data_IF_050545971717
#
_entry.id   IF_050545971717
#
_cell.length_a   1.000
_cell.length_b   1.000
_cell.length_c   1.000
_cell.angle_alpha   90.00
_cell.angle_beta   90.00
_cell.angle_gamma   90.00
#
_symmetry.space_group_name_H-M   'P 1'
#
loop_
_entity.id
_entity.type
_entity.pdbx_description
1 polymer ?
#
# COMPACT_ATOMS: atom_id res chain seq x y z
N UNK A 1 -4.30 -24.10 9.77
CA UNK A 1 -5.49 -23.57 9.02
C UNK A 1 -5.46 -22.27 8.07
N UNK A 2 -5.93 -21.94 6.74
CA UNK A 2 -5.67 -20.92 5.76
C UNK A 2 -6.01 -19.99 6.19
N UNK A 3 -5.57 -18.61 6.24
CA UNK A 3 -6.31 -17.04 6.40
C UNK A 3 -5.64 -16.54 4.77
N UNK A 4 -6.89 -15.53 4.80
CA UNK A 4 -6.67 -14.71 3.52
C UNK A 4 -5.95 -13.27 4.41
N UNK A 5 -5.34 -12.73 3.46
CA UNK A 5 -4.70 -10.59 4.08
C UNK A 5 -5.61 -9.90 2.88
N UNK A 6 -5.85 -8.79 3.25
CA UNK A 6 -5.79 -7.69 2.91
C UNK A 6 -4.85 -6.33 2.79
N UNK A 7 -4.02 -6.32 2.05
CA UNK A 7 -3.15 -5.06 2.83
C UNK A 7 -3.20 -3.86 1.55
N UNK A 8 -3.75 -2.89 2.48
CA UNK A 8 -3.56 -1.78 1.66
C UNK A 8 -2.25 -0.93 1.16
N UNK A 9 -2.12 -1.02 0.29
CA UNK A 9 -1.12 -1.22 -0.33
C UNK A 9 -0.07 0.00 -2.02
N UNK A 10 1.11 0.43 -1.31
CA UNK A 10 1.65 2.10 -2.01
C UNK A 10 2.80 0.91 -2.59
N UNK A 11 4.38 1.01 -2.25
CA UNK A 11 5.28 0.32 -2.65
C UNK A 11 5.29 -1.45 -3.13
N UNK A 12 4.32 -2.00 -2.57
CA UNK A 12 4.22 -3.52 -2.17
C UNK A 12 4.86 -4.42 -1.40
N UNK A 13 5.70 -3.79 -0.78
CA UNK A 13 6.48 -4.40 0.11
C UNK A 13 5.71 -5.54 1.10
N UNK A 14 4.96 -4.93 1.74
CA UNK A 14 3.91 -5.69 3.05
C UNK A 14 3.19 -6.44 2.52
N UNK A 15 2.49 -6.79 1.17
CA UNK A 15 1.79 -7.69 0.29
C UNK A 15 2.86 -8.60 -0.37
N UNK A 16 3.71 -8.16 -0.49
CA UNK A 16 4.76 -9.15 -0.74
C UNK A 16 5.76 -9.93 0.36
N UNK A 17 5.52 -9.42 1.43
CA UNK A 17 6.05 -9.98 2.91
C UNK A 17 4.96 -11.26 2.85
N UNK A 18 3.61 -11.14 3.13
CA UNK A 18 2.59 -11.89 2.56
C UNK A 18 2.96 -13.33 1.51
N UNK A 19 3.52 -12.60 0.38
CA UNK A 19 3.63 -13.68 -0.49
C UNK A 19 4.92 -14.96 -0.12
N UNK A 20 5.85 -14.01 0.85
CA UNK A 20 7.23 -14.89 0.83
C UNK A 20 6.78 -15.68 2.03
N UNK A 21 5.67 -15.26 3.03
CA UNK A 21 5.31 -16.26 3.87
C UNK A 21 4.39 -17.49 3.19
N UNK A 22 3.22 -17.09 1.90
CA UNK A 22 3.15 -18.15 1.40
C UNK A 22 4.20 -19.13 0.69
N UNK A 23 5.28 -18.59 0.82
CA UNK A 23 6.39 -19.36 0.12
C UNK A 23 7.00 -20.31 0.64
N UNK A 24 6.85 -19.46 2.01
CA UNK A 24 7.75 -20.48 3.37
C UNK A 24 6.84 -21.38 4.35
N UNK A 25 5.20 -21.69 3.49
CA UNK A 25 4.77 -22.80 3.91
C UNK A 25 3.35 -22.24 4.79
N UNK A 26 3.59 -21.23 5.17
CA UNK A 26 1.79 -20.52 5.50
C UNK A 26 0.84 -20.78 4.33
N UNK A 27 -0.10 -21.74 4.81
CA UNK A 27 -1.68 -21.70 4.04
C UNK A 27 -2.65 -20.58 3.49
N UNK A 28 -1.69 -19.38 2.73
CA UNK A 28 -2.26 -18.12 2.61
C UNK A 28 -3.37 -17.90 1.11
N UNK A 29 -4.50 -18.57 1.02
CA UNK A 29 -4.76 -19.13 -0.49
C UNK A 29 -5.22 -17.40 -0.84
N UNK A 30 -5.18 -16.13 -0.45
CA UNK A 30 -5.86 -14.83 -0.88
C UNK A 30 -4.77 -14.31 -0.64
N UNK A 31 -4.19 -13.44 -1.00
CA UNK A 31 -3.97 -11.56 -0.73
C UNK A 31 -4.28 -10.70 -1.67
N UNK A 32 -4.88 -9.82 -1.08
CA UNK A 32 -6.12 -8.85 -1.85
C UNK A 32 -4.76 -7.79 -1.43
N UNK A 33 -5.21 -6.59 -2.58
CA UNK A 33 -4.07 -5.41 -2.90
C UNK A 33 -5.11 -4.22 -3.24
N UNK A 34 -5.18 -3.41 -1.95
CA UNK A 34 -6.36 -2.41 -1.78
C UNK A 34 -5.82 -0.81 -2.14
N UNK A 35 -5.91 -0.46 -3.38
CA UNK A 35 -5.16 0.86 -3.92
C UNK A 35 -6.32 2.14 -3.60
N UNK A 36 -6.02 3.24 -3.58
CA UNK A 36 -6.82 4.22 -3.38
C UNK A 36 -6.99 5.10 -5.19
N UNK A 37 -7.18 6.41 -5.15
CA UNK A 37 -7.40 6.68 -6.41
C UNK A 37 -6.46 6.05 -7.38
N UNK A 38 -4.85 6.11 -6.77
CA UNK A 38 -3.67 5.85 -7.52
C UNK A 38 -3.49 4.33 -7.70
N UNK A 39 -4.12 3.51 -9.00
CA UNK A 39 -4.85 2.52 -9.02
C UNK A 39 -3.55 1.38 -9.71
N UNK A 40 -2.27 1.65 -9.88
CA UNK A 40 -1.07 0.94 -10.75
C UNK A 40 -1.63 -0.57 -10.22
N UNK A 41 -1.47 -0.45 -9.39
CA UNK A 41 -1.20 -2.33 -8.69
C UNK A 41 -2.59 -2.71 -8.69
N UNK A 42 -3.61 -2.05 -8.78
CA UNK A 42 -5.51 -2.74 -8.94
C UNK A 42 -5.37 -3.05 -10.71
N UNK A 43 -4.70 -2.13 -11.73
CA UNK A 43 -4.50 -2.50 -13.01
C UNK A 43 -3.69 -4.15 -13.06
N UNK A 44 -2.67 -4.01 -12.61
CA UNK A 44 -1.74 -4.75 -12.75
C UNK A 44 -2.28 -6.17 -12.33
N UNK A 45 -3.42 -6.18 -10.85
CA UNK A 45 -3.94 -8.04 -10.96
C UNK A 45 -5.10 -8.13 -11.90
N UNK A 46 -5.74 -6.88 -12.31
CA UNK A 46 -7.53 -6.69 -12.88
C UNK A 46 -7.23 -7.32 -14.57
N UNK A 47 -6.19 -6.33 -14.65
CA UNK A 47 -6.07 -6.09 -16.40
C UNK A 47 -4.59 -6.69 -16.83
N UNK A 48 -3.59 -7.04 -16.11
CA UNK A 48 -2.37 -7.63 -16.33
C UNK A 48 -1.34 -6.37 -17.05
N UNK A 49 -2.05 -4.84 -16.33
CA UNK A 49 -1.04 -3.82 -16.98
C UNK A 49 -0.75 -2.55 -16.33
N UNK A 50 0.02 -1.81 -16.57
CA UNK A 50 0.25 -0.82 -15.33
C UNK A 50 0.38 0.02 -16.42
N UNK A 51 0.73 1.42 -16.27
CA UNK A 51 0.93 2.77 -17.02
C UNK A 51 1.10 4.12 -16.05
N UNK A 52 2.14 4.48 -16.18
CA UNK A 52 2.41 5.81 -15.69
C UNK A 52 1.50 6.94 -15.60
N UNK A 53 0.77 7.28 -14.38
CA UNK A 53 -0.53 8.28 -14.83
C UNK A 53 0.39 9.49 -13.77
N UNK A 54 -0.66 10.66 -13.61
CA UNK A 54 -0.41 11.56 -13.15
C UNK A 54 -1.29 10.89 -11.61
N UNK A 55 -0.16 11.32 -10.43
CA UNK A 55 -0.34 10.90 -9.12
C UNK A 55 -1.33 12.19 -8.69
N UNK A 56 -2.55 11.40 -8.37
CA UNK A 56 -3.83 12.20 -7.07
C UNK A 56 -3.43 12.15 -6.00
N UNK A 57 -3.41 13.35 -4.94
CA UNK A 57 -3.51 13.30 -4.11
C UNK A 57 -4.62 12.86 -3.51
N UNK A 58 -4.67 11.68 -1.93
CA UNK A 58 -5.82 11.36 -1.62
C UNK A 58 -5.66 11.71 -0.10
N UNK A 59 -6.48 11.14 0.72
CA UNK A 59 -6.85 10.84 2.32
C UNK A 59 -5.49 10.09 2.51
N UNK A 60 -4.96 9.29 1.76
CA UNK A 60 -4.16 8.09 2.24
C UNK A 60 -2.97 8.40 1.67
N UNK A 61 -2.05 9.34 1.73
CA UNK A 61 -0.88 9.59 0.94
C UNK A 61 0.39 8.90 0.84
N UNK A 62 0.30 7.56 1.91
CA UNK A 62 1.37 6.89 1.99
C UNK A 62 1.23 5.68 0.49
N UNK A 63 0.19 5.81 -0.36
CA UNK A 63 -0.09 4.66 -1.06
C UNK A 63 -0.41 5.89 -2.50
N UNK A 64 -0.15 7.33 -2.51
CA UNK A 64 0.02 7.75 -3.79
C UNK A 64 1.23 7.50 -4.35
N UNK A 65 1.02 6.66 -5.22
CA UNK A 65 2.31 6.16 -5.90
C UNK A 65 1.86 5.70 -7.31
N UNK A 66 2.80 5.96 -8.63
CA UNK A 66 2.64 5.42 -9.29
C UNK A 66 3.66 4.13 -10.30
N UNK A 67 4.86 4.19 -9.58
CA UNK A 67 5.64 2.85 -9.70
C UNK A 67 5.97 2.27 -8.29
N UNK A 68 5.63 1.26 -8.43
CA UNK A 68 5.47 0.45 -6.85
C UNK A 68 7.41 -0.24 -6.96
N UNK A 69 8.07 0.37 -5.84
CA UNK A 69 8.91 -0.33 -6.00
C UNK A 69 9.42 -1.82 -5.61
N UNK A 70 8.34 -2.28 -4.73
CA UNK A 70 8.90 -3.75 -4.60
C UNK A 70 7.97 -4.81 -5.19
N UNK A 71 7.20 -3.96 -6.60
CA UNK A 71 6.65 -5.24 -7.16
C UNK A 71 7.24 -5.86 -8.14
N UNK A 72 8.86 -5.79 -8.74
CA UNK A 72 9.64 -6.04 -9.13
C UNK A 72 10.03 -7.67 -8.52
N UNK A 73 9.80 -7.67 -7.28
CA UNK A 73 10.05 -8.89 -6.89
C UNK A 73 8.95 -9.93 -7.34
N UNK A 74 8.07 -9.47 -7.06
CA UNK A 74 6.77 -10.09 -7.41
C UNK A 74 6.84 -10.60 -9.20
N UNK A 75 7.56 -9.71 -9.55
CA UNK A 75 7.81 -9.72 -11.17
C UNK A 75 8.78 -10.92 -11.39
N UNK A 76 10.07 -11.14 -11.08
CA UNK A 76 10.74 -12.14 -10.38
C UNK A 76 10.56 -13.37 -10.34
N UNK A 77 9.36 -13.54 -9.31
CA UNK A 77 9.07 -15.06 -8.88
C UNK A 77 8.19 -15.43 -10.38
N UNK A 78 7.14 -14.62 -10.73
CA UNK A 78 6.42 -15.09 -12.04
C UNK A 78 7.29 -15.78 -13.09
N UNK A 79 8.39 -14.87 -13.70
CA UNK A 79 9.25 -15.04 -14.41
C UNK A 79 9.92 -16.42 -14.16
N UNK A 80 9.67 -17.13 -13.43
CA UNK A 80 10.30 -18.39 -12.58
C UNK A 80 11.69 -18.08 -12.29
N UNK A 81 12.23 -16.77 -11.58
CA UNK A 81 13.36 -16.33 -11.55
C UNK A 81 14.46 -16.31 -11.75
N UNK A 82 13.58 -15.30 -13.15
CA UNK A 82 14.63 -14.90 -14.46
C UNK A 82 15.17 -13.00 -14.17
N UNK A 83 16.24 -13.64 -13.58
CA UNK A 83 16.28 -11.66 -13.41
C UNK A 83 16.84 -11.02 -14.71
N UNK A 84 16.94 -11.48 -15.90
CA UNK A 84 17.51 -10.92 -17.13
C UNK A 84 15.94 -10.51 -17.97
N UNK A 85 14.92 -11.15 -17.26
CA UNK A 85 13.54 -11.46 -17.95
C UNK A 85 13.24 -10.02 -17.53
N UNK A 86 13.22 -9.72 -16.30
CA UNK A 86 12.53 -8.99 -15.36
C UNK A 86 13.42 -7.56 -15.69
N UNK A 87 14.64 -7.55 -16.11
CA UNK A 87 15.15 -6.71 -16.38
C UNK A 87 14.62 -5.88 -17.98
N UNK A 88 14.25 -6.72 -18.53
CA UNK A 88 13.97 -6.34 -19.73
C UNK A 88 12.67 -5.51 -19.95
N UNK A 89 11.80 -6.57 -19.11
CA UNK A 89 10.56 -5.94 -18.85
C UNK A 89 10.61 -4.63 -18.16
N UNK A 90 11.45 -4.75 -16.96
CA UNK A 90 11.49 -3.31 -16.41
C UNK A 90 12.04 -2.07 -17.13
N UNK A 91 13.32 -2.11 -18.20
CA UNK A 91 13.83 -1.50 -19.13
C UNK A 91 12.92 -0.92 -20.44
N UNK A 92 11.51 -1.94 -20.45
CA UNK A 92 10.52 -1.57 -21.25
C UNK A 92 9.62 -0.81 -20.69
N UNK A 93 9.45 -0.70 -19.75
CA UNK A 93 8.47 0.15 -18.90
C UNK A 93 8.96 1.46 -18.47
N UNK A 94 10.19 1.57 -18.29
CA UNK A 94 10.90 3.25 -17.76
C UNK A 94 11.02 4.17 -19.72
N UNK A 95 11.07 2.82 -20.86
CA UNK A 95 11.26 3.16 -22.15
C UNK A 95 9.66 3.80 -22.23
N UNK A 96 8.92 3.27 -22.15
CA UNK A 96 7.37 3.60 -22.65
C UNK A 96 6.53 4.10 -21.83
N UNK A 97 6.52 3.61 -20.39
CA UNK A 97 5.78 4.41 -19.27
C UNK A 97 4.57 3.46 -18.81
N UNK A 98 4.36 1.95 -19.60
CA UNK A 98 3.56 1.46 -20.15
C UNK A 98 4.21 -0.23 -20.16
N UNK A 99 3.37 -1.45 -19.32
CA UNK A 99 3.65 -2.18 -18.92
C UNK A 99 2.56 -3.65 -19.35
N UNK A 100 2.55 -4.37 -19.63
CA UNK A 100 1.64 -5.69 -19.92
C UNK A 100 2.34 -6.59 -19.72
N UNK A 101 1.44 -8.04 -18.69
CA UNK A 101 1.63 -9.16 -18.51
C UNK A 101 1.59 -9.96 -19.35
N UNK A 102 2.74 -11.25 -19.69
CA UNK A 102 1.94 -12.51 -20.84
C UNK A 102 0.68 -12.73 -20.45
N UNK A 103 0.00 -13.18 -21.26
CA UNK A 103 -1.39 -14.33 -20.83
C UNK A 103 -1.32 -14.81 -19.85
N UNK A 104 -0.16 -15.89 -19.97
CA UNK A 104 0.32 -16.55 -18.89
C UNK A 104 0.03 -16.28 -17.76
N UNK A 105 0.90 -15.63 -17.48
CA UNK A 105 1.61 -14.73 -16.08
C UNK A 105 0.69 -14.10 -15.35
N UNK A 106 -0.52 -13.28 -15.97
CA UNK A 106 -1.55 -12.62 -15.63
C UNK A 106 -2.08 -13.90 -15.43
N UNK A 107 -2.67 -14.90 -15.43
CA UNK A 107 -4.00 -16.18 -15.25
C UNK A 107 -3.00 -16.76 -13.97
N UNK A 108 -1.79 -16.92 -13.94
CA UNK A 108 -0.72 -17.08 -12.81
C UNK A 108 -1.31 -16.84 -11.55
N UNK A 109 -1.72 -15.53 -11.71
CA UNK A 109 -1.94 -14.77 -10.32
C UNK A 109 -2.84 -14.37 -9.87
N UNK A 110 -4.22 -15.04 -11.14
CA UNK A 110 -5.99 -15.05 -10.45
C UNK A 110 -5.75 -15.67 -9.59
N UNK A 111 -5.30 -16.93 -9.04
CA UNK A 111 -5.71 -17.83 -8.23
C UNK A 111 -5.70 -18.03 -6.72
N UNK A 112 -4.66 -16.52 -6.79
CA UNK A 112 -3.85 -16.19 -5.45
C UNK A 112 -3.81 -14.79 -4.88
N UNK A 113 -4.54 -13.84 -5.87
CA UNK A 113 -4.14 -12.48 -6.20
C UNK A 113 -5.78 -12.00 -5.94
N UNK A 114 -5.35 -10.55 -5.54
CA UNK A 114 -6.80 -9.75 -6.13
C UNK A 114 -6.31 -8.16 -5.58
N UNK A 115 -7.02 -7.59 -6.36
CA UNK A 115 -6.96 -6.11 -6.81
C UNK A 115 -8.10 -5.41 -6.85
N UNK A 116 -8.51 -4.15 -5.88
CA UNK A 116 -9.26 -2.97 -5.70
C UNK A 116 -8.85 -1.70 -5.48
N UNK A 117 -9.93 -1.19 -6.22
CA UNK A 117 -9.93 0.17 -6.11
C UNK A 117 -11.04 0.96 -5.40
N UNK A 118 -10.73 2.33 -4.45
CA UNK A 118 -11.86 3.07 -3.73
C UNK A 118 -11.24 4.68 -3.51
N UNK A 119 -12.25 5.52 -3.52
CA UNK A 119 -11.99 6.56 -4.14
C UNK A 119 -12.21 7.16 -2.36
N UNK A 120 -11.74 8.67 -2.31
CA UNK A 120 -12.13 9.27 -1.13
C UNK A 120 -13.31 9.03 0.01
N UNK A 121 -13.75 8.92 -1.30
CA UNK A 121 -15.93 9.38 -0.61
C UNK A 121 -15.82 7.54 0.42
N UNK A 122 -15.66 6.71 -0.91
CA UNK A 122 -15.62 5.18 0.01
C UNK A 122 -14.64 5.55 0.94
N UNK A 123 -13.86 5.37 0.71
CA UNK A 123 -13.24 5.34 1.97
C UNK A 123 -13.60 6.46 3.73
N UNK A 124 -14.13 7.36 3.52
CA UNK A 124 -14.76 8.18 3.98
C UNK A 124 -15.77 7.59 5.14
N UNK A 125 -16.89 7.29 4.07
CA UNK A 125 -17.90 6.48 4.13
C UNK A 125 -17.64 4.95 5.21
N UNK A 126 -16.35 4.21 4.72
CA UNK A 126 -15.50 3.28 5.42
C UNK A 126 -15.66 3.45 6.96
N UNK A 127 -14.56 4.35 6.96
CA UNK A 127 -14.23 5.02 8.04
C UNK A 127 -15.41 5.48 9.42
N UNK A 128 -16.40 6.24 8.87
CA UNK A 128 -17.61 6.03 9.41
C UNK A 128 -18.47 5.34 10.16
N UNK A 129 -18.62 4.28 8.99
CA UNK A 129 -18.98 2.72 9.32
C UNK A 129 -18.93 2.03 10.27
N UNK A 130 -17.42 2.02 10.20
CA UNK A 130 -16.72 1.17 11.07
C UNK A 130 -16.68 1.48 12.52
N UNK A 131 -16.98 3.14 12.71
CA UNK A 131 -16.68 3.95 13.58
C UNK A 131 -18.34 3.66 14.31
N UNK A 132 -19.17 3.79 14.11
CA UNK A 132 -20.79 3.69 14.21
C UNK A 132 -20.78 2.23 14.77
N UNK A 133 -20.45 0.74 13.88
CA UNK A 133 -20.68 -0.57 14.05
C UNK A 133 -20.08 -1.05 15.07
N UNK A 134 -18.96 -0.88 14.86
CA UNK A 134 -18.02 -1.28 16.02
C UNK A 134 -17.23 -0.49 17.24
N UNK A 135 -17.19 1.10 17.16
CA UNK A 135 -16.55 1.32 17.67
C UNK A 135 -14.91 1.92 17.56
N UNK A 136 -14.66 0.79 16.35
CA UNK A 136 -13.35 1.22 15.90
C UNK A 136 -13.14 2.21 15.18
N UNK A 137 -12.17 3.21 15.36
CA UNK A 137 -11.74 4.58 14.56
C UNK A 137 -10.65 3.78 13.40
N UNK A 138 -11.05 3.77 12.39
CA UNK A 138 -9.81 3.45 11.18
C UNK A 138 -9.22 4.93 10.71
N UNK A 139 -8.01 4.88 10.46
CA UNK A 139 -7.07 5.25 9.75
C UNK A 139 -7.53 5.48 8.24
N UNK A 140 -7.49 6.51 7.42
CA UNK A 140 -7.46 6.33 5.45
C UNK A 140 -7.26 4.95 5.03
N UNK A 141 -6.03 4.33 5.40
CA UNK A 141 -5.14 3.53 4.61
C UNK A 141 -5.99 2.36 5.30
N UNK A 142 -6.02 2.15 6.38
CA UNK A 142 -6.15 1.07 7.09
C UNK A 142 -7.97 0.89 6.33
N UNK A 143 -8.66 1.27 6.24
CA UNK A 143 -10.39 1.65 5.25
C UNK A 143 -10.18 1.41 4.15
N UNK A 144 -9.04 1.67 3.37
CA UNK A 144 -8.54 0.63 2.31
C UNK A 144 -8.46 -0.43 2.21
N UNK A 145 -7.64 -1.19 3.33
CA UNK A 145 -7.31 -2.37 3.57
C UNK A 145 -8.75 -3.19 4.06
N UNK A 146 -9.83 -2.72 4.57
CA UNK A 146 -11.08 -3.35 5.14
C UNK A 146 -12.02 -3.29 3.80
N UNK A 147 -11.65 -2.15 3.31
CA UNK A 147 -13.01 -2.01 1.83
C UNK A 147 -11.85 -3.13 0.77
N UNK A 148 -11.23 -3.46 0.25
CA UNK A 148 -10.35 -4.54 -0.23
C UNK A 148 -10.62 -5.93 0.31
N UNK A 149 -10.95 -5.93 1.41
CA UNK A 149 -11.16 -7.44 1.81
C UNK A 149 -12.68 -7.20 2.00
N UNK A 150 -13.50 -6.47 2.16
CA UNK A 150 -14.98 -6.43 1.87
C UNK A 150 -15.51 -6.93 0.21
N UNK A 151 -14.61 -5.97 -0.67
CA UNK A 151 -14.87 -6.40 -1.89
C UNK A 151 -14.65 -7.48 -2.76
N UNK A 152 -13.07 -8.15 -2.40
CA UNK A 152 -12.64 -9.55 -2.71
C UNK A 152 -12.82 -11.14 -2.01
N UNK A 153 -12.97 -10.71 -1.48
CA UNK A 153 -13.03 -11.98 -0.21
C UNK A 153 -14.12 -12.99 -0.77
N UNK A 154 -12.74 -14.08 -1.09
CA UNK A 154 -13.75 -15.38 -2.24
C UNK A 154 -14.81 -16.10 -1.47
N UNK A 155 -13.65 -16.75 0.03
CA UNK A 155 -14.38 -17.56 0.69
C UNK A 155 -15.04 -17.14 1.92
N UNK A 156 -15.90 -16.93 2.15
CA UNK A 156 -16.75 -16.61 3.87
C UNK A 156 -16.43 -17.62 4.93
N UNK A 157 -15.64 -18.78 5.04
CA UNK A 157 -15.51 -20.06 5.78
C UNK A 157 -13.93 -19.42 6.04
N UNK A 158 -13.12 -18.78 5.25
CA UNK A 158 -11.48 -18.23 5.49
C UNK A 158 -11.75 -16.97 6.14
N UNK A 159 -10.60 -17.01 7.13
CA UNK A 159 -10.61 -15.86 7.76
C UNK A 159 -9.91 -14.66 6.88
N UNK A 160 -10.35 -13.18 7.01
CA UNK A 160 -9.44 -12.39 6.32
C UNK A 160 -9.28 -11.35 7.15
N UNK A 161 -7.65 -10.93 7.06
CA UNK A 161 -6.98 -10.28 7.80
C UNK A 161 -6.50 -8.97 7.11
N UNK A 162 -7.31 -7.61 7.36
CA UNK A 162 -7.46 -6.41 7.17
C UNK A 162 -5.75 -6.03 7.58
N UNK A 163 -4.92 -5.33 7.26
CA UNK A 163 -3.60 -4.83 7.90
C UNK A 163 -4.18 -3.20 7.97
N UNK A 164 -4.08 -3.13 9.31
CA UNK A 164 -4.21 -1.69 9.92
C UNK A 164 -2.62 -0.74 9.87
N UNK A 165 -2.09 -0.24 8.82
CA UNK A 165 -0.69 0.55 8.82
C UNK A 165 -0.48 1.56 9.52
N UNK A 166 -1.70 2.52 9.92
CA UNK A 166 -1.29 3.60 11.07
C UNK A 166 -2.41 3.59 12.06
N UNK A 167 -2.32 4.31 12.83
CA UNK A 167 -2.94 4.88 14.26
C UNK A 167 -3.71 6.14 13.35
N UNK A 168 -5.14 5.76 13.67
CA UNK A 168 -5.93 7.49 13.48
C UNK A 168 -5.53 8.90 13.33
N UNK A 169 -4.53 9.29 14.70
CA UNK A 169 -3.85 10.34 15.19
C UNK A 169 -2.47 10.87 14.22
N UNK A 170 -2.41 9.91 12.92
CA UNK A 170 -1.28 10.31 12.15
C UNK A 170 -2.15 10.92 10.96
N UNK A 171 -3.56 10.66 10.50
CA UNK A 171 -4.25 11.03 10.05
C UNK A 171 -5.61 11.88 10.29
N UNK A 172 -5.40 12.99 11.30
CA UNK A 172 -6.63 13.51 12.13
C UNK A 172 -7.44 14.16 11.09
N UNK A 173 -7.27 14.80 10.43
CA UNK A 173 -8.05 15.21 9.21
C UNK A 173 -9.06 14.91 8.72
N UNK A 174 -8.68 13.54 8.11
CA UNK A 174 -9.37 12.76 7.45
C UNK A 174 -10.39 11.90 8.14
N UNK A 175 -9.99 11.67 9.49
CA UNK A 175 -10.69 10.71 10.40
C UNK A 175 -11.71 11.70 10.78
N UNK A 176 -10.98 13.51 11.20
CA UNK A 176 -12.58 14.28 11.49
C UNK A 176 -13.70 14.56 10.56
N UNK A 177 -13.37 14.60 9.40
CA UNK A 177 -13.72 14.96 8.20
C UNK A 177 -15.13 13.28 8.51
N UNK A 178 -14.86 11.91 8.23
CA UNK A 178 -15.64 11.20 8.50
C UNK A 178 -16.51 10.82 9.52
N UNK A 179 -15.93 11.12 10.47
CA UNK A 179 -16.68 10.59 12.06
C UNK A 179 -17.03 12.19 12.95
N UNK A 180 -16.78 13.68 12.43
CA UNK A 180 -16.55 14.06 13.54
C UNK A 180 -16.10 14.42 14.82
N UNK A 181 -15.01 13.25 14.88
CA UNK A 181 -13.84 13.30 16.13
C UNK A 181 -12.70 13.37 15.42
N UNK A 182 -11.68 14.25 16.71
CA UNK A 182 -10.58 14.44 16.13
C UNK A 182 -9.90 13.44 17.18
N UNK A 183 -9.31 12.34 16.23
CA UNK A 183 -7.95 11.38 17.30
C UNK A 183 -7.16 11.86 17.96
N UNK A 184 -7.06 12.08 19.24
CA UNK A 184 -5.63 12.01 19.99
C UNK A 184 -4.67 11.30 20.15
N UNK A 185 -3.62 11.92 20.35
CA UNK A 185 -2.45 11.07 20.63
C UNK A 185 -2.08 9.71 21.18
N UNK A 186 -1.91 8.73 21.61
CA UNK A 186 -1.54 7.68 22.10
C UNK A 186 -1.42 8.32 23.60
N UNK A 187 -1.31 8.04 24.90
CA UNK A 187 -1.43 8.62 26.17
C UNK A 187 0.57 8.44 25.88
N UNK A 188 1.50 7.68 25.52
CA UNK A 188 3.06 8.10 25.43
C UNK A 188 3.81 8.71 24.52
N UNK A 189 2.65 9.49 24.17
CA UNK A 189 2.79 10.40 23.02
C UNK A 189 2.25 12.09 22.99
N UNK A 190 1.71 11.75 24.73
CA UNK A 190 0.78 13.00 24.68
C UNK A 190 1.49 14.43 24.79
N UNK A 191 3.04 14.46 25.28
CA UNK A 191 3.70 15.26 24.89
C UNK A 191 4.63 15.80 23.63
N UNK A 192 3.81 14.94 22.47
CA UNK A 192 5.14 15.03 21.22
C UNK A 192 5.11 15.91 20.95
N UNK A 193 4.43 17.19 20.67
CA UNK A 193 4.47 18.92 20.30
C UNK A 193 4.81 19.30 21.00
N UNK A 194 5.15 18.92 22.25
CA UNK A 194 5.71 19.63 23.45
C UNK A 194 6.87 19.69 23.62
N UNK A 195 7.88 19.05 22.62
CA UNK A 195 9.21 18.18 22.64
C UNK A 195 9.98 19.25 21.89
N UNK A 196 11.18 19.56 22.43
CA UNK A 196 12.16 20.59 20.75
C UNK A 196 12.43 19.51 20.36
N UNK A 197 12.08 20.06 18.58
CA UNK A 197 12.60 19.73 17.21
C UNK A 197 14.01 19.62 17.01
N UNK A 198 14.96 19.26 16.82
CA UNK A 198 16.36 19.34 16.27
C UNK A 198 16.41 19.04 14.94
N UNK A 199 16.62 20.31 14.18
CA UNK A 199 16.59 20.18 12.77
C UNK A 199 17.50 21.51 12.38
N UNK A 200 18.08 20.94 10.69
CA UNK A 200 18.95 21.99 10.33
C UNK A 200 18.28 22.11 9.01
N UNK A 201 18.09 23.46 8.70
CA UNK A 201 17.69 23.59 6.91
C UNK A 201 18.75 23.80 6.24
N UNK A 202 18.79 23.09 5.16
CA UNK A 202 19.96 23.24 3.85
C UNK A 202 19.01 23.62 2.51
N UNK A 203 19.90 24.43 2.18
CA UNK A 203 19.36 24.68 0.31
C UNK A 203 19.48 23.48 -0.47
N UNK A 204 18.37 23.57 -1.21
CA UNK A 204 18.19 22.55 -2.19
C UNK A 204 19.48 22.51 -3.32
N UNK A 205 20.74 22.19 -2.31
CA UNK A 205 21.72 22.29 -3.14
C UNK A 205 22.60 20.64 -2.71
N UNK A 206 22.72 19.82 -4.00
CA UNK A 206 23.63 18.76 -3.89
C UNK A 206 25.15 19.10 -2.69
N UNK A 207 25.60 19.83 -3.60
CA UNK A 207 26.98 19.70 -2.84
C UNK A 207 26.93 20.20 -1.20
N UNK A 208 26.19 21.36 -0.60
CA UNK A 208 25.26 21.37 0.63
C UNK A 208 25.04 20.48 1.32
N UNK A 209 24.70 19.48 0.73
CA UNK A 209 23.82 18.32 1.09
C UNK A 209 24.99 17.74 1.44
N UNK A 210 26.21 17.19 0.74
CA UNK A 210 27.18 16.00 0.33
C UNK A 210 27.86 16.45 2.21
N UNK A 211 28.17 18.13 1.71
CA UNK A 211 29.38 18.37 2.68
C UNK A 211 28.28 18.54 4.24
N UNK A 212 27.46 19.03 3.74
CA UNK A 212 26.49 18.78 5.63
C UNK A 212 26.22 16.90 6.08
N UNK A 213 26.40 16.00 5.15
CA UNK A 213 26.44 14.13 5.46
C UNK A 213 27.85 14.28 5.88
N UNK A 214 28.79 14.57 4.90
CA UNK A 214 30.28 14.33 5.26
C UNK A 214 30.84 14.92 6.63
N UNK A 215 30.50 15.82 7.17
CA UNK A 215 31.03 16.76 8.55
C UNK A 215 30.13 16.13 9.41
N UNK A 216 28.99 15.84 9.15
CA UNK A 216 28.41 14.80 10.31
C UNK A 216 28.59 13.29 10.82
N UNK A 217 29.66 12.25 9.62
CA UNK A 217 29.89 11.09 9.61
C UNK A 217 31.01 11.08 11.11
N UNK A 218 30.37 10.11 11.99
CA UNK A 218 31.48 9.88 12.82
C UNK A 218 32.76 8.69 11.89
#
# INVERSE_FOLDING_TARGET
>A
APVAFSVPTGNFGNVFAGHVARLSGLTVPQLVVGSNTNDVLTRFFTEGTMGITEVVPTTSPSMDIQVSSNLERLLFEINGRDGAAVGAQLDDFRATGTFRLDPDQHASLASGWAGARFNDDAVRACIADEADRSGLVLDPHTAVGVLAARACRRDPSIPMVALATAHPAKFPDAVEAATGFRPGLPGHLADLHDRPERLTALPADLAVIEDFVRSHKR
#
